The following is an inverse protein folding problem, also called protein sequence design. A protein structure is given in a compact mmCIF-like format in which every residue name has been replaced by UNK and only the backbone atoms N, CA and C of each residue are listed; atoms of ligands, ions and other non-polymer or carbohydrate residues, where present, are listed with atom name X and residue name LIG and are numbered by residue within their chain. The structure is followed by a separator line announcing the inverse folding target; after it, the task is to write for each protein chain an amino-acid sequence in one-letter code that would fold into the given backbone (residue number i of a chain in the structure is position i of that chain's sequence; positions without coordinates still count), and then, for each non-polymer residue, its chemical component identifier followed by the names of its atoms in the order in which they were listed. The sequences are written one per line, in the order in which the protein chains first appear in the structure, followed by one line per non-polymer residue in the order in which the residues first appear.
data_IF_901888288794
#
_entry.id   IF_901888288794
#
_cell.length_a   1.000
_cell.length_b   1.000
_cell.length_c   1.000
_cell.angle_alpha   90.00
_cell.angle_beta   90.00
_cell.angle_gamma   90.00
#
_symmetry.space_group_name_H-M   'P 1'
#
loop_
_entity.id
_entity.type
_entity.pdbx_description
1 polymer ?
#
# COMPACT_ATOMS: atom_id res chain seq x y z
N UNK A 1 -7.74 -0.26 -7.29
CA UNK A 1 -7.14 -0.95 -6.30
C UNK A 1 -7.03 -2.17 -7.01
N UNK A 2 -6.83 -3.33 -8.07
CA UNK A 2 -7.07 -4.36 -8.35
C UNK A 2 -5.58 -5.17 -9.15
N UNK A 3 -4.93 -3.88 -9.34
CA UNK A 3 -3.65 -4.90 -10.37
C UNK A 3 -3.12 -5.66 -9.02
N UNK A 4 -2.98 -5.86 -7.80
CA UNK A 4 -1.84 -6.39 -6.85
C UNK A 4 -2.82 -7.42 -6.14
N UNK A 5 -2.03 -8.33 -5.76
CA UNK A 5 -2.13 -9.34 -4.70
C UNK A 5 -1.58 -8.91 -3.46
N UNK A 6 -2.35 -8.89 -2.01
CA UNK A 6 -2.00 -7.79 -1.17
C UNK A 6 -1.39 -9.31 -0.43
N UNK A 7 -0.60 -9.03 0.66
CA UNK A 7 -0.35 -10.01 1.64
C UNK A 7 0.17 -9.22 2.75
N UNK A 8 1.08 -10.16 3.45
CA UNK A 8 1.46 -9.42 5.07
C UNK A 8 1.00 -8.12 5.07
N UNK A 9 0.74 -7.42 6.31
CA UNK A 9 1.55 -6.16 6.81
C UNK A 9 2.64 -6.37 7.12
N UNK A 10 3.72 -5.21 6.74
CA UNK A 10 4.98 -5.41 6.90
C UNK A 10 5.25 -3.81 7.82
N UNK A 11 4.42 -2.91 7.80
CA UNK A 11 4.07 -1.91 8.69
C UNK A 11 3.26 -1.28 8.98
N UNK A 12 3.15 -0.53 9.92
CA UNK A 12 1.65 0.16 10.99
C UNK A 12 2.75 1.84 11.45
N UNK A 13 1.75 2.71 10.43
CA UNK A 13 1.46 3.96 11.03
C UNK A 13 0.65 4.44 11.17
N UNK A 14 0.23 5.46 11.78
CA UNK A 14 -0.90 6.16 12.48
C UNK A 14 -2.40 6.22 12.01
N UNK A 15 -2.11 6.54 10.34
CA UNK A 15 -2.88 6.79 9.13
C UNK A 15 -3.15 6.10 8.31
N UNK A 16 -1.99 4.59 8.03
CA UNK A 16 -1.64 4.04 7.39
C UNK A 16 -1.04 2.70 7.44
N UNK A 17 -1.53 1.68 6.65
CA UNK A 17 -0.56 0.62 6.67
C UNK A 17 0.38 0.13 5.34
N UNK A 18 1.31 -0.47 5.33
CA UNK A 18 2.17 -0.81 4.79
C UNK A 18 1.78 -2.47 4.36
N UNK A 19 1.80 -2.87 3.29
CA UNK A 19 1.34 -4.16 3.12
C UNK A 19 2.55 -4.67 1.90
N UNK A 20 3.26 -5.96 2.15
CA UNK A 20 3.87 -6.56 0.92
C UNK A 20 3.21 -7.22 -0.05
N UNK A 21 3.25 -6.54 -1.33
CA UNK A 21 2.56 -6.47 -2.68
C UNK A 21 3.17 -7.56 -3.89
N UNK A 22 2.52 -8.22 -4.61
CA UNK A 22 2.97 -8.50 -6.23
C UNK A 22 2.24 -8.18 -7.10
N UNK A 23 2.56 -7.70 -8.19
CA UNK A 23 1.69 -7.13 -9.45
C UNK A 23 1.09 -8.58 -9.79
N UNK A 24 -0.35 -8.16 -10.01
CA UNK A 24 -0.60 -9.62 -10.78
C UNK A 24 -0.01 -10.06 -12.22
N UNK A 25 0.14 -11.24 -12.34
CA UNK A 25 1.03 -11.58 -13.51
C UNK A 25 2.44 -11.10 -13.70
N UNK A 26 3.01 -10.57 -12.61
CA UNK A 26 4.71 -10.46 -12.55
C UNK A 26 5.27 -11.18 -11.41
N UNK A 27 6.50 -11.46 -11.45
CA UNK A 27 7.13 -12.05 -10.17
C UNK A 27 7.50 -10.94 -9.28
N UNK A 28 7.30 -9.38 -9.47
CA UNK A 28 8.12 -8.33 -8.82
C UNK A 28 7.16 -8.28 -7.85
N UNK A 29 7.79 -7.81 -6.68
CA UNK A 29 7.31 -7.00 -5.00
C UNK A 29 7.15 -5.63 -5.47
N UNK A 30 6.08 -5.12 -4.40
CA UNK A 30 5.93 -4.19 -4.32
C UNK A 30 5.26 -3.60 -2.66
N UNK A 31 6.38 -2.17 -1.67
CA UNK A 31 5.66 -1.82 -1.02
C UNK A 31 4.08 -1.30 -1.20
N UNK A 32 2.66 -1.82 -0.57
CA UNK A 32 1.58 -1.16 -1.02
C UNK A 32 1.42 -0.65 0.51
N UNK A 33 1.06 1.10 0.30
CA UNK A 33 0.73 1.62 1.63
C UNK A 33 -0.91 2.04 1.46
N UNK A 34 -1.69 1.43 2.25
CA UNK A 34 -3.28 2.18 2.19
C UNK A 34 -3.03 3.27 3.14
N UNK A 35 -3.88 4.31 2.97
CA UNK A 35 -3.73 5.68 3.65
C UNK A 35 -5.26 5.79 3.89
N UNK A 36 -5.66 6.34 4.98
CA UNK A 36 -7.00 6.45 5.44
C UNK A 36 -7.10 7.85 4.70
N UNK A 37 -8.76 8.02 3.94
CA UNK A 37 -9.24 9.21 3.34
C UNK A 37 -9.13 10.17 3.42
N UNK A 38 -9.29 10.39 5.04
CA UNK A 38 -9.14 12.01 5.40
C UNK A 38 -8.03 12.32 5.36
N UNK A 39 -6.54 11.44 5.47
CA UNK A 39 -5.00 12.31 5.20
C UNK A 39 -4.85 12.16 3.32
N UNK A 40 -5.82 12.11 2.80
CA UNK A 40 -5.19 12.11 1.01
C UNK A 40 -4.24 12.80 0.71
N UNK A 41 -4.26 14.00 0.99
CA UNK A 41 -3.76 15.31 0.90
C UNK A 41 -2.42 15.52 1.02
N UNK A 42 -2.09 14.60 2.22
CA UNK A 42 -0.49 14.64 2.47
C UNK A 42 0.04 13.77 1.48
N UNK A 43 -0.37 12.51 0.93
CA UNK A 43 -0.28 11.77 0.01
C UNK A 43 0.08 12.34 -1.16
N UNK A 44 -0.71 12.91 -1.56
CA UNK A 44 -0.13 13.95 -3.08
C UNK A 44 0.63 15.07 -2.86
N UNK A 45 1.02 15.17 -1.87
CA UNK A 45 2.64 15.83 -1.32
C UNK A 45 3.54 15.07 -1.06
N UNK A 46 3.87 13.73 -0.96
CA UNK A 46 4.65 13.18 -0.60
C UNK A 46 5.66 13.14 -1.45
#
# INVERSE_FOLDING_TARGET
MNNYHIYEAIGQGKYSTVYKGRMKKSIEYFALKSVDKSHKSKVLQE
#
